data_IF_403280326419
#
_entry.id   IF_403280326419
#
_cell.length_a   1.000
_cell.length_b   1.000
_cell.length_c   1.000
_cell.angle_alpha   90.00
_cell.angle_beta   90.00
_cell.angle_gamma   90.00
#
_symmetry.space_group_name_H-M   'P 1'
#
loop_
_entity.id
_entity.type
_entity.pdbx_description
1 polymer ?
#
# COMPACT_ATOMS: atom_id res chain seq x y z
N UNK A 1 -2.44 -24.94 60.95
CA UNK A 1 -2.79 -26.06 60.83
C UNK A 1 -3.45 -26.21 59.79
N UNK A 2 -2.92 -26.67 58.18
CA UNK A 2 -4.07 -27.40 57.46
C UNK A 2 -3.04 -27.26 55.87
N UNK A 3 -2.25 -28.24 55.54
CA UNK A 3 -1.62 -27.93 54.09
C UNK A 3 -2.46 -28.94 53.32
N UNK A 4 -2.21 -28.49 51.97
CA UNK A 4 -3.18 -28.41 50.52
C UNK A 4 -1.95 -29.20 49.86
N UNK A 5 -1.89 -30.05 49.15
CA UNK A 5 -0.68 -30.63 48.32
C UNK A 5 -1.13 -30.35 47.15
N UNK A 6 0.49 -30.26 46.60
CA UNK A 6 0.69 -30.34 44.95
C UNK A 6 0.15 -31.40 44.26
N UNK A 7 -0.63 -31.09 43.32
CA UNK A 7 -0.34 -32.03 42.30
C UNK A 7 -0.09 -31.50 41.03
N UNK A 8 1.14 -32.30 40.68
CA UNK A 8 1.94 -31.93 39.03
C UNK A 8 1.48 -32.73 38.41
N UNK A 9 0.60 -32.09 37.42
CA UNK A 9 0.13 -32.06 36.00
C UNK A 9 1.18 -32.48 34.80
N UNK A 10 1.73 -33.31 34.59
CA UNK A 10 2.40 -32.96 33.12
C UNK A 10 2.03 -33.50 32.00
N UNK A 11 1.94 -32.20 31.12
CA UNK A 11 1.30 -32.33 30.07
C UNK A 11 2.40 -32.62 28.51
N UNK A 12 2.51 -33.68 28.05
CA UNK A 12 2.94 -33.76 27.28
C UNK A 12 2.48 -33.26 25.93
N UNK A 13 3.30 -32.30 25.56
CA UNK A 13 2.29 -31.96 23.96
C UNK A 13 3.21 -32.72 22.84
N UNK A 14 2.32 -33.93 21.92
CA UNK A 14 3.44 -34.00 20.70
C UNK A 14 3.39 -33.04 19.49
N UNK A 15 4.06 -33.00 19.17
CA UNK A 15 4.38 -32.06 17.94
C UNK A 15 4.37 -33.28 17.23
N UNK A 16 3.50 -32.85 16.44
CA UNK A 16 3.45 -33.20 14.81
C UNK A 16 3.54 -32.31 13.60
N UNK A 17 4.92 -32.35 13.25
CA UNK A 17 5.27 -31.96 12.28
C UNK A 17 5.45 -32.25 11.04
N UNK A 18 4.11 -31.43 10.39
CA UNK A 18 4.08 -31.87 8.72
C UNK A 18 5.06 -31.27 7.71
N UNK A 19 5.91 -32.38 7.62
CA UNK A 19 6.71 -32.12 6.05
C UNK A 19 6.24 -32.71 5.18
N UNK A 20 6.05 -31.38 4.45
CA UNK A 20 5.36 -30.79 2.84
C UNK A 20 6.65 -31.79 2.37
N UNK A 21 6.66 -32.70 1.26
CA UNK A 21 7.73 -33.28 0.77
C UNK A 21 6.66 -32.71 -0.64
N UNK A 22 7.57 -31.71 -1.35
CA UNK A 22 7.33 -31.77 -2.74
C UNK A 22 7.89 -32.67 -3.90
N UNK A 23 7.29 -33.35 -4.57
CA UNK A 23 7.93 -34.46 -5.59
C UNK A 23 8.28 -33.66 -6.85
N UNK A 24 9.62 -33.66 -6.27
CA UNK A 24 10.57 -33.37 -7.89
C UNK A 24 10.49 -34.34 -8.69
N UNK A 25 10.01 -34.31 -9.87
CA UNK A 25 10.11 -35.72 -11.40
C UNK A 25 11.73 -35.39 -11.37
N UNK A 26 12.08 -36.89 -11.43
CA UNK A 26 13.68 -36.59 -11.82
C UNK A 26 13.85 -36.96 -13.31
N UNK A 27 14.31 -35.80 -13.68
CA UNK A 27 14.79 -36.00 -15.54
C UNK A 27 15.92 -36.75 -16.17
N UNK A 28 15.48 -37.85 -16.38
CA UNK A 28 16.68 -38.50 -16.68
C UNK A 28 17.49 -38.38 -17.98
N UNK A 29 18.46 -38.14 -17.77
CA UNK A 29 19.21 -37.98 -18.99
C UNK A 29 19.33 -38.82 -19.62
N UNK A 30 19.06 -38.84 -21.05
CA UNK A 30 19.60 -39.84 -21.92
C UNK A 30 20.55 -38.94 -22.83
N UNK A 31 21.31 -39.94 -22.69
CA UNK A 31 22.57 -39.99 -23.92
C UNK A 31 22.14 -41.18 -25.07
N UNK A 32 22.29 -40.02 -26.47
CA UNK A 32 23.14 -41.00 -27.59
C UNK A 32 22.49 -40.96 -28.71
N UNK A 33 22.55 -40.29 -29.75
CA UNK A 33 22.52 -40.59 -31.23
C UNK A 33 21.59 -39.51 -32.47
N UNK A 34 22.79 -39.27 -33.00
CA UNK A 34 22.34 -38.16 -33.75
C UNK A 34 22.00 -38.80 -35.16
N UNK A 35 20.86 -38.17 -35.27
CA UNK A 35 20.23 -37.94 -37.02
C UNK A 35 19.89 -36.47 -37.08
N UNK A 36 20.79 -36.11 -38.14
CA UNK A 36 20.07 -34.91 -38.85
C UNK A 36 18.71 -35.09 -39.46
N UNK A 37 17.92 -34.08 -38.76
CA UNK A 37 16.24 -34.04 -39.67
C UNK A 37 16.39 -32.41 -39.83
N UNK A 38 15.87 -32.16 -40.86
CA UNK A 38 15.91 -30.16 -41.04
C UNK A 38 14.67 -30.35 -41.00
N UNK A 39 13.93 -29.41 -39.59
CA UNK A 39 12.91 -28.74 -39.30
C UNK A 39 12.91 -27.36 -39.90
N UNK A 40 11.38 -26.82 -40.40
CA UNK A 40 11.33 -26.04 -41.08
C UNK A 40 11.21 -24.79 -40.16
N UNK A 41 11.55 -23.49 -39.85
CA UNK A 41 12.02 -22.90 -39.13
C UNK A 41 10.50 -21.84 -38.81
N UNK A 42 9.93 -22.59 -37.04
CA UNK A 42 8.99 -21.97 -36.72
C UNK A 42 9.27 -20.61 -36.24
N UNK A 43 8.39 -19.46 -37.25
CA UNK A 43 8.22 -18.35 -36.33
C UNK A 43 8.46 -18.44 -35.01
N UNK A 44 8.91 -18.05 -34.06
CA UNK A 44 9.01 -17.66 -32.77
C UNK A 44 7.78 -16.53 -32.48
N UNK A 45 6.30 -16.74 -31.81
CA UNK A 45 5.76 -15.99 -31.30
C UNK A 45 6.34 -15.26 -30.52
N UNK A 46 6.06 -13.58 -30.37
CA UNK A 46 7.03 -13.52 -29.05
C UNK A 46 6.27 -13.86 -27.99
N UNK A 47 6.78 -14.39 -27.03
CA UNK A 47 6.40 -14.66 -25.61
C UNK A 47 5.63 -13.37 -25.30
N UNK A 48 4.70 -13.25 -24.16
CA UNK A 48 4.43 -12.13 -23.78
C UNK A 48 5.37 -11.60 -22.70
N UNK A 49 5.99 -10.65 -22.95
CA UNK A 49 6.97 -10.02 -22.06
C UNK A 49 5.79 -9.92 -20.93
N UNK A 50 6.45 -10.94 -19.89
CA UNK A 50 5.61 -10.65 -18.26
C UNK A 50 6.18 -8.48 -18.30
N UNK A 51 5.58 -7.99 -18.18
CA UNK A 51 5.41 -6.92 -17.78
C UNK A 51 5.75 -6.93 -15.75
N UNK A 52 7.45 -6.90 -16.14
CA UNK A 52 7.88 -6.62 -14.65
C UNK A 52 7.88 -5.30 -14.19
N UNK A 53 6.37 -4.98 -14.17
CA UNK A 53 6.20 -3.23 -13.94
C UNK A 53 5.93 -3.52 -12.26
N UNK A 54 7.62 -2.91 -11.45
CA UNK A 54 8.20 -3.07 -10.03
C UNK A 54 6.67 -2.68 -9.63
N UNK A 55 5.86 -3.53 -8.55
CA UNK A 55 4.91 -3.11 -7.72
C UNK A 55 4.13 -1.80 -8.06
N UNK A 56 3.56 -1.76 -8.77
CA UNK A 56 2.30 -0.15 -9.03
C UNK A 56 3.31 0.59 -9.50
N UNK A 57 4.48 0.68 -10.26
CA UNK A 57 5.70 1.64 -11.00
C UNK A 57 4.75 1.58 -12.27
N UNK A 58 4.75 3.30 -12.63
CA UNK A 58 4.12 2.72 -14.12
C UNK A 58 4.77 4.05 -14.93
N UNK A 59 4.91 3.96 -16.44
CA UNK A 59 5.61 5.16 -17.26
C UNK A 59 4.62 6.19 -16.64
N UNK A 60 5.00 7.17 -16.03
CA UNK A 60 4.20 8.53 -15.91
C UNK A 60 4.65 9.23 -17.48
N UNK A 61 3.56 9.57 -17.52
CA UNK A 61 2.99 10.29 -19.08
C UNK A 61 3.17 11.89 -18.51
N UNK A 62 4.06 12.39 -18.77
CA UNK A 62 3.99 14.37 -18.70
C UNK A 62 3.40 15.21 -19.93
N UNK A 63 2.52 14.98 -19.73
CA UNK A 63 1.43 15.31 -21.03
C UNK A 63 0.91 16.62 -19.90
N UNK A 64 1.10 17.97 -20.44
CA UNK A 64 0.74 19.18 -19.60
C UNK A 64 -0.77 18.95 -19.96
N UNK A 65 -1.73 19.10 -19.07
CA UNK A 65 -3.19 19.40 -18.75
C UNK A 65 -3.55 20.96 -18.69
N UNK A 66 -4.80 21.61 -18.53
CA UNK A 66 -5.10 22.91 -18.03
C UNK A 66 -4.57 22.78 -16.87
N UNK A 67 -4.99 24.02 -16.22
CA UNK A 67 -5.08 24.33 -14.64
C UNK A 67 -6.47 23.70 -14.11
N UNK A 68 -6.28 23.07 -12.78
CA UNK A 68 -7.98 22.68 -12.14
C UNK A 68 -8.46 21.57 -12.71
N UNK A 69 -7.67 20.92 -13.79
CA UNK A 69 -8.29 19.22 -14.25
C UNK A 69 -8.24 18.50 -13.30
N UNK A 70 -9.18 17.77 -13.39
CA UNK A 70 -9.41 16.55 -12.77
C UNK A 70 -8.64 15.70 -13.51
N UNK A 71 -7.22 15.06 -12.72
CA UNK A 71 -6.95 13.90 -13.09
C UNK A 71 -7.10 12.60 -13.35
N UNK A 72 -7.45 12.75 -11.73
CA UNK A 72 -8.23 11.31 -11.30
C UNK A 72 -9.59 11.67 -10.58
N UNK A 73 -10.84 10.77 -10.68
CA UNK A 73 -11.73 10.94 -10.47
C UNK A 73 -12.47 9.91 -10.04
N UNK A 74 -13.31 9.76 -8.29
CA UNK A 74 -13.75 8.59 -7.80
C UNK A 74 -15.07 8.01 -8.63
N UNK A 75 -14.73 6.64 -8.95
CA UNK A 75 -15.93 6.26 -9.56
C UNK A 75 -17.40 6.23 -8.48
N UNK A 76 -17.33 6.09 -8.17
CA UNK A 76 -18.27 6.37 -6.63
C UNK A 76 -18.08 7.54 -5.47
N UNK A 77 -18.78 8.73 -5.77
CA UNK A 77 -18.85 9.60 -4.97
C UNK A 77 -19.26 9.61 -3.75
N UNK A 78 -19.03 9.51 -2.62
CA UNK A 78 -19.41 9.63 -1.34
C UNK A 78 -20.14 11.17 -0.72
N UNK A 79 -21.66 10.73 -0.33
CA UNK A 79 -21.79 12.35 -0.22
C UNK A 79 -21.42 13.04 0.36
N UNK A 80 -19.96 12.87 1.52
CA UNK A 80 -19.62 13.80 2.49
C UNK A 80 -17.93 13.64 1.92
N UNK A 81 -16.94 14.61 1.43
CA UNK A 81 -16.01 14.45 0.77
C UNK A 81 -15.06 15.53 1.42
N UNK A 82 -13.61 15.20 2.06
CA UNK A 82 -12.86 16.29 2.27
C UNK A 82 -11.73 16.39 1.22
N UNK A 83 -11.37 17.90 1.31
CA UNK A 83 -10.42 18.52 0.01
C UNK A 83 -9.35 18.36 1.04
N UNK A 84 -7.93 17.99 0.81
CA UNK A 84 -6.82 18.08 1.66
C UNK A 84 -5.87 19.31 0.46
N UNK A 85 -5.46 20.11 0.95
CA UNK A 85 -4.20 21.09 0.04
C UNK A 85 -3.08 21.31 1.00
N UNK A 86 -2.09 21.71 0.68
CA UNK A 86 -1.30 22.56 1.21
C UNK A 86 -0.85 24.15 0.79
N UNK A 87 0.37 24.38 1.50
CA UNK A 87 0.17 25.81 0.87
C UNK A 87 0.72 25.97 -0.24
N UNK A 88 1.81 25.31 -0.96
CA UNK A 88 2.57 25.13 -2.00
C UNK A 88 0.75 25.20 -3.07
N UNK A 89 1.60 26.37 -4.08
CA UNK A 89 0.11 26.58 -5.58
C UNK A 89 0.40 25.27 -6.16
N UNK A 90 1.95 24.70 -6.27
CA UNK A 90 2.00 23.97 -7.25
C UNK A 90 1.63 22.32 -7.10
N UNK A 91 0.95 22.12 -5.46
CA UNK A 91 0.76 21.09 -5.33
C UNK A 91 -0.73 21.22 -5.99
N UNK A 92 -0.87 19.09 -6.23
CA UNK A 92 -2.15 18.88 -6.73
C UNK A 92 -2.95 19.01 -5.02
N UNK A 93 -4.16 19.31 -5.43
CA UNK A 93 -5.14 18.65 -4.07
C UNK A 93 -5.89 17.55 -4.48
N UNK A 94 -6.14 16.83 -3.14
CA UNK A 94 -6.91 15.80 -3.30
C UNK A 94 -8.17 15.42 -2.32
N UNK A 95 -8.99 14.86 -2.74
CA UNK A 95 -10.11 15.10 -2.31
C UNK A 95 -10.77 13.09 -1.87
N UNK A 96 -10.68 13.08 -0.71
CA UNK A 96 -11.32 11.70 -0.34
C UNK A 96 -12.60 11.63 0.32
N UNK A 97 -13.28 10.47 0.35
CA UNK A 97 -14.68 10.01 0.88
C UNK A 97 -14.18 10.41 2.48
N UNK A 98 -15.11 10.61 2.72
CA UNK A 98 -14.94 10.93 4.85
C UNK A 98 -16.40 9.73 5.45
N UNK A 99 -16.07 8.71 5.96
CA UNK A 99 -16.41 8.28 6.72
C UNK A 99 -17.23 8.55 7.61
N UNK A 100 -18.84 8.43 7.96
CA UNK A 100 -20.05 8.64 8.70
C UNK A 100 -19.40 9.04 10.54
N UNK A 101 -19.56 9.91 10.69
CA UNK A 101 -19.49 10.31 12.62
C UNK A 101 -18.11 10.60 12.36
N UNK A 102 -16.94 11.02 11.38
CA UNK A 102 -15.45 11.50 11.47
C UNK A 102 -15.74 12.98 11.14
N UNK A 103 -14.52 13.45 12.37
CA UNK A 103 -14.07 15.08 12.33
C UNK A 103 -13.60 15.17 11.11
N UNK A 104 -13.53 16.28 11.09
CA UNK A 104 -12.22 17.09 9.96
C UNK A 104 -11.29 18.33 10.86
N UNK A 105 -9.80 18.15 10.22
CA UNK A 105 -9.26 19.73 10.11
C UNK A 105 -8.19 19.56 9.50
N UNK A 106 -8.09 20.63 8.93
CA UNK A 106 -6.74 21.09 8.21
C UNK A 106 -5.66 20.46 8.68
N UNK A 107 -4.52 20.80 8.37
CA UNK A 107 -3.13 19.83 8.51
C UNK A 107 -2.32 21.56 8.10
N UNK A 108 -1.05 21.53 8.48
CA UNK A 108 -0.12 22.22 7.90
C UNK A 108 1.39 21.51 7.64
N UNK A 109 2.15 22.22 7.16
CA UNK A 109 3.42 21.95 6.30
C UNK A 109 2.77 20.67 4.94
N UNK A 110 3.41 19.78 4.87
CA UNK A 110 2.51 18.76 3.39
C UNK A 110 1.67 17.95 4.57
N UNK A 111 1.31 18.39 5.85
CA UNK A 111 0.01 17.57 5.92
C UNK A 111 -1.40 18.31 5.28
N UNK A 112 -1.98 18.05 4.39
CA UNK A 112 -2.99 18.18 3.61
C UNK A 112 -4.87 18.16 4.47
N UNK A 113 -4.45 17.29 5.41
CA UNK A 113 -5.65 17.46 6.00
C UNK A 113 -5.50 16.40 6.86
N UNK A 114 -6.72 16.18 7.60
CA UNK A 114 -6.66 15.41 9.25
C UNK A 114 -7.92 14.85 9.48
N UNK A 115 -8.21 13.60 9.48
CA UNK A 115 -9.72 13.08 10.44
C UNK A 115 -9.57 12.23 11.64
N UNK A 116 -10.83 12.54 12.43
CA UNK A 116 -10.62 11.73 13.24
C UNK A 116 -11.74 10.66 13.45
N UNK A 117 -11.90 9.34 13.44
CA UNK A 117 -12.94 8.84 13.43
C UNK A 117 -13.27 8.06 15.32
N UNK A 118 -14.41 7.37 15.12
CA UNK A 118 -14.19 6.53 16.34
C UNK A 118 -13.58 5.51 16.93
N UNK A 119 -13.80 5.28 18.35
CA UNK A 119 -12.38 4.33 18.74
C UNK A 119 -10.94 4.34 18.18
N UNK A 120 -10.59 5.54 18.01
CA UNK A 120 -9.29 5.94 17.89
C UNK A 120 -8.28 5.62 16.56
N UNK A 121 -9.55 5.63 15.65
CA UNK A 121 -9.28 5.83 14.41
C UNK A 121 -8.70 7.32 13.79
N UNK A 122 -7.95 7.22 12.72
CA UNK A 122 -7.47 8.74 12.35
C UNK A 122 -6.98 8.66 11.19
N UNK A 123 -6.85 9.73 10.39
CA UNK A 123 -6.45 9.44 8.77
C UNK A 123 -5.69 10.81 9.02
N UNK A 124 -4.60 10.86 8.07
CA UNK A 124 -3.78 11.81 7.90
C UNK A 124 -3.50 11.74 6.55
N UNK A 125 -3.48 12.69 5.44
CA UNK A 125 -3.57 13.26 4.11
C UNK A 125 -2.39 14.08 4.40
N UNK A 126 -0.82 13.44 3.68
CA UNK A 126 -0.09 14.33 3.15
C UNK A 126 0.35 14.20 1.61
N UNK A 127 0.71 15.38 1.48
CA UNK A 127 1.09 16.00 0.08
C UNK A 127 2.39 16.72 -0.20
N UNK A 128 3.38 15.89 -0.09
CA UNK A 128 4.99 16.27 -0.15
C UNK A 128 5.16 16.19 -1.47
N UNK A 129 6.48 17.19 -1.26
CA UNK A 129 7.33 17.74 -2.17
C UNK A 129 8.68 16.59 -2.36
N UNK A 130 8.56 15.92 -3.35
CA UNK A 130 9.72 15.07 -3.45
C UNK A 130 10.97 14.97 -5.14
N UNK A 131 11.90 14.97 -4.93
CA UNK A 131 12.60 14.25 -5.87
C UNK A 131 13.13 13.52 -6.31
N UNK A 132 12.67 12.46 -5.65
CA UNK A 132 12.65 11.10 -5.82
C UNK A 132 12.08 10.42 -7.25
N UNK A 133 12.51 9.66 -7.96
CA UNK A 133 11.29 8.67 -8.27
C UNK A 133 10.42 7.69 -7.83
N UNK A 134 9.44 7.49 -8.79
CA UNK A 134 8.49 6.60 -8.15
C UNK A 134 8.79 5.46 -6.82
N UNK A 135 9.88 5.14 -7.36
CA UNK A 135 10.43 3.57 -6.96
C UNK A 135 11.37 4.01 -5.61
N UNK A 136 11.97 4.80 -5.37
CA UNK A 136 12.62 5.26 -4.54
C UNK A 136 11.80 6.08 -3.19
N UNK A 137 11.13 6.89 -3.81
CA UNK A 137 9.82 7.63 -2.91
C UNK A 137 8.48 6.43 -2.29
N UNK A 138 8.86 5.71 -2.87
CA UNK A 138 7.50 4.59 -1.98
C UNK A 138 8.82 3.70 -1.06
N UNK A 139 9.68 3.58 -1.36
CA UNK A 139 10.40 2.81 -0.88
C UNK A 139 10.72 3.87 0.54
N UNK A 140 11.12 4.92 0.76
CA UNK A 140 11.45 5.96 1.59
C UNK A 140 10.34 5.51 2.64
N UNK A 141 9.11 5.82 2.15
CA UNK A 141 7.48 6.31 2.78
C UNK A 141 8.14 4.64 3.36
N UNK A 142 8.14 3.22 2.74
CA UNK A 142 7.91 2.29 3.66
C UNK A 142 9.21 2.29 5.14
N UNK A 143 9.96 2.32 4.38
CA UNK A 143 11.21 2.16 5.29
C UNK A 143 11.03 3.57 6.76
N UNK A 144 10.53 4.75 6.41
CA UNK A 144 9.75 5.99 7.55
C UNK A 144 8.93 5.29 8.33
N UNK A 145 7.80 4.26 7.80
CA UNK A 145 6.57 4.07 8.22
C UNK A 145 6.80 2.84 9.65
N UNK A 146 8.23 1.81 8.93
CA UNK A 146 8.21 0.69 9.68
C UNK A 146 9.23 1.23 10.54
N UNK A 147 10.04 2.60 10.83
CA UNK A 147 11.38 2.84 11.88
C UNK A 147 10.11 3.52 12.72
N UNK A 148 9.22 3.44 12.41
CA UNK A 148 7.42 4.36 13.67
C UNK A 148 7.99 3.45 15.20
N UNK A 149 8.08 1.95 14.88
CA UNK A 149 8.54 1.32 15.86
C UNK A 149 8.65 0.16 15.98
N UNK A 150 9.15 -0.37 17.33
CA UNK A 150 10.49 -1.33 17.43
C UNK A 150 10.15 -2.79 16.70
N UNK A 151 8.74 -3.24 16.62
CA UNK A 151 8.11 -4.06 16.06
C UNK A 151 7.37 -3.86 14.82
N UNK A 152 7.25 -3.80 13.89
CA UNK A 152 6.88 -3.64 12.46
C UNK A 152 6.26 -4.48 11.01
N UNK A 153 5.24 -4.81 10.92
CA UNK A 153 4.80 -5.60 9.59
C UNK A 153 3.95 -4.67 8.59
N UNK A 154 4.88 -4.87 7.38
CA UNK A 154 3.88 -4.38 5.97
C UNK A 154 4.22 -5.14 5.00
N UNK A 155 2.74 -5.04 4.26
CA UNK A 155 2.87 -5.71 3.21
C UNK A 155 2.28 -4.75 2.00
N UNK A 156 2.91 -5.04 1.21
CA UNK A 156 3.00 -3.76 -0.06
C UNK A 156 2.26 -4.50 -1.37
N UNK A 157 1.15 -3.80 -1.97
CA UNK A 157 0.31 -4.16 -2.63
C UNK A 157 1.03 -3.04 -4.10
N UNK A 158 0.58 -3.89 -5.10
CA UNK A 158 0.39 -2.36 -6.22
C UNK A 158 -0.81 -1.80 -6.33
N UNK A 159 -0.54 -0.61 -6.41
CA UNK A 159 -1.87 0.52 -6.08
C UNK A 159 -1.72 1.49 -7.36
N UNK A 160 -1.42 1.66 -8.57
CA UNK A 160 -2.08 2.45 -9.57
C UNK A 160 -3.20 2.65 -9.21
N UNK A 161 -2.95 4.90 -10.01
CA UNK A 161 -4.21 5.70 -9.74
C UNK A 161 -4.11 6.30 -10.91
N UNK A 162 -5.22 6.29 -11.78
CA UNK A 162 -5.54 6.81 -13.10
C UNK A 162 -4.20 6.94 -13.93
N UNK A 163 -3.19 6.09 -14.01
CA UNK A 163 -2.04 6.36 -14.30
C UNK A 163 -0.89 6.89 -13.79
N UNK A 164 -0.83 7.12 -12.86
CA UNK A 164 0.50 7.73 -11.92
C UNK A 164 0.64 6.33 -10.93
N UNK A 165 1.71 5.97 -10.81
CA UNK A 165 2.30 4.95 -9.90
C UNK A 165 2.11 5.03 -8.53
N UNK A 166 1.99 3.67 -8.10
CA UNK A 166 0.81 4.29 -6.76
C UNK A 166 1.14 2.73 -6.00
N UNK A 167 1.09 2.88 -4.65
CA UNK A 167 1.42 1.38 -3.77
C UNK A 167 -0.26 1.39 -2.47
N UNK A 168 -0.74 0.26 -2.32
CA UNK A 168 -1.59 0.38 -1.06
C UNK A 168 -0.24 -0.17 -0.54
N UNK A 169 -0.48 -0.06 1.14
CA UNK A 169 0.61 -0.65 2.21
C UNK A 169 -0.17 -1.30 3.00
N UNK A 170 -0.45 -2.06 3.98
CA UNK A 170 -0.99 -2.71 5.01
C UNK A 170 -0.30 -3.01 6.36
N UNK A 171 -0.45 -2.83 7.41
CA UNK A 171 0.34 -3.90 8.25
C UNK A 171 -0.22 -3.61 9.52
N UNK A 172 0.21 -3.53 10.57
CA UNK A 172 0.55 -3.49 12.17
C UNK A 172 1.91 -3.22 12.80
N UNK A 173 2.01 -2.13 13.49
CA UNK A 173 3.20 -1.87 14.62
C UNK A 173 2.84 -1.49 15.76
N UNK A 174 4.03 -1.73 16.74
CA UNK A 174 3.81 -2.43 18.36
C UNK A 174 5.12 -1.64 18.99
N UNK A 175 4.99 -1.10 20.11
CA UNK A 175 5.90 -1.06 21.16
C UNK A 175 5.81 -1.60 22.01
N UNK A 176 4.64 -2.05 22.11
CA UNK A 176 3.98 -3.51 23.64
C UNK A 176 2.92 -4.15 23.08
N UNK A 177 2.73 -5.30 23.30
CA UNK A 177 1.52 -5.98 23.25
C UNK A 177 0.38 -5.46 23.50
N UNK A 178 0.23 -4.24 24.09
CA UNK A 178 -0.98 -3.36 24.44
C UNK A 178 -1.62 -2.20 23.51
N UNK A 179 -0.23 -2.47 23.04
CA UNK A 179 -0.14 -0.81 22.03
C UNK A 179 -0.16 -1.23 20.21
N UNK A 180 -1.02 -2.43 20.05
CA UNK A 180 -0.64 -2.64 18.66
C UNK A 180 -1.56 -1.77 17.70
N UNK A 181 -1.06 -0.92 16.79
CA UNK A 181 -1.91 -0.21 15.65
C UNK A 181 -1.47 -0.89 14.47
N UNK A 182 -3.01 -1.16 13.52
CA UNK A 182 -3.34 -1.46 12.60
C UNK A 182 -3.59 -0.18 11.78
N UNK A 183 -2.58 -0.23 10.27
CA UNK A 183 -2.92 0.82 9.46
C UNK A 183 -3.11 0.07 7.91
N UNK A 184 -3.65 0.77 7.02
CA UNK A 184 -3.90 0.82 5.71
C UNK A 184 -3.61 2.34 4.85
N UNK A 185 -2.57 2.51 3.86
CA UNK A 185 -2.16 3.49 3.31
C UNK A 185 -2.33 3.62 1.77
N UNK A 186 -2.50 4.28 1.42
CA UNK A 186 -2.51 4.68 -0.41
C UNK A 186 -1.75 5.46 -0.68
N UNK A 187 -0.43 5.21 -0.92
CA UNK A 187 0.39 6.24 -1.70
C UNK A 187 0.70 6.48 -3.34
N UNK A 188 0.56 7.45 -3.68
CA UNK A 188 0.61 7.67 -5.15
C UNK A 188 1.64 9.18 -5.43
N UNK A 189 2.27 8.57 -6.85
CA UNK A 189 3.42 9.91 -7.32
C UNK A 189 3.50 10.61 -7.74
N UNK A 190 2.30 11.62 -8.10
CA UNK A 190 1.66 12.63 -8.88
C UNK A 190 2.72 14.18 -9.48
N UNK A 191 2.74 14.09 -10.69
CA UNK A 191 3.56 15.10 -11.40
C UNK A 191 2.51 15.85 -11.88
N UNK A 192 3.10 16.64 -11.77
CA UNK A 192 2.19 18.82 -11.73
C UNK A 192 3.03 19.27 -12.72
N UNK A 193 2.00 19.99 -13.94
CA UNK A 193 2.62 20.76 -14.92
C UNK A 193 3.34 21.86 -14.64
N UNK A 194 3.85 22.18 -13.45
CA UNK A 194 5.23 23.30 -13.25
C UNK A 194 6.20 21.75 -13.11
N UNK A 195 6.41 20.50 -13.48
CA UNK A 195 7.50 19.90 -13.28
C UNK A 195 7.92 19.03 -12.08
N UNK A 196 6.94 19.94 -11.53
CA UNK A 196 7.47 19.26 -9.65
C UNK A 196 6.71 17.74 -9.61
N UNK A 197 7.15 17.03 -8.78
CA UNK A 197 6.79 15.59 -8.27
C UNK A 197 6.10 15.62 -7.38
N UNK A 198 5.02 15.21 -6.47
CA UNK A 198 4.87 14.94 -5.08
C UNK A 198 4.52 13.52 -4.74
N UNK A 199 5.03 13.14 -3.32
CA UNK A 199 4.27 12.09 -2.80
C UNK A 199 3.01 12.43 -2.35
N UNK A 200 1.91 11.64 -2.67
CA UNK A 200 0.65 11.91 -1.91
C UNK A 200 0.46 10.56 -1.00
N UNK A 201 0.10 10.81 0.19
CA UNK A 201 -0.50 9.40 1.13
C UNK A 201 -1.63 9.60 1.71
N UNK A 202 -2.26 8.88 1.85
CA UNK A 202 -3.43 8.65 2.70
C UNK A 202 -3.36 7.71 3.70
N UNK A 203 -3.17 8.10 4.79
CA UNK A 203 -2.76 7.21 5.88
C UNK A 203 -3.63 7.32 6.61
N UNK A 204 -4.34 5.63 7.50
CA UNK A 204 -5.18 5.62 7.98
C UNK A 204 -4.49 4.36 8.87
N UNK A 205 -5.28 4.75 10.27
CA UNK A 205 -4.92 3.88 11.46
C UNK A 205 -6.10 4.08 12.46
N UNK A 206 -5.95 2.43 13.12
CA UNK A 206 -6.39 2.46 14.61
C UNK A 206 -5.71 1.63 15.64
N UNK A 207 -6.50 1.26 16.83
CA UNK A 207 -5.68 0.37 17.59
C UNK A 207 -6.30 -1.27 17.00
N UNK A 208 -5.38 -1.93 16.91
CA UNK A 208 -5.79 -3.13 16.35
C UNK A 208 -6.87 -4.34 16.54
N UNK A 209 -7.82 -4.37 15.84
CA UNK A 209 -9.15 -4.85 16.29
C UNK A 209 -10.20 -4.07 16.22
N UNK A 210 -10.38 -2.47 15.87
CA UNK A 210 -11.23 -1.85 16.20
C UNK A 210 -11.89 -2.08 14.88
N UNK A 211 -13.32 -1.75 15.33
CA UNK A 211 -14.74 -2.43 14.94
C UNK A 211 -14.59 -1.36 13.94
N UNK A 212 -15.16 -2.01 12.55
CA UNK A 212 -15.39 -1.05 11.19
C UNK A 212 -13.94 -0.15 10.70
N UNK A 213 -12.96 -0.67 10.93
CA UNK A 213 -11.28 -0.16 10.39
C UNK A 213 -11.63 -0.56 9.07
N UNK A 214 -11.46 -1.80 8.64
CA UNK A 214 -11.39 -2.13 6.95
C UNK A 214 -12.09 -1.33 6.51
N UNK A 215 -13.53 -1.24 6.85
CA UNK A 215 -14.85 -0.62 6.09
C UNK A 215 -13.87 1.04 5.66
N UNK A 216 -13.90 1.87 6.59
CA UNK A 216 -13.60 3.20 6.48
C UNK A 216 -12.10 3.67 6.12
N UNK A 217 -10.32 2.49 5.98
CA UNK A 217 -9.96 2.23 5.33
C UNK A 217 -9.81 2.27 4.24
N UNK A 218 -11.04 1.64 3.74
CA UNK A 218 -10.95 1.26 2.03
C UNK A 218 -11.72 2.41 1.51
N UNK A 219 -12.47 3.04 2.46
CA UNK A 219 -13.41 4.04 1.88
C UNK A 219 -12.42 5.36 1.57
N UNK A 220 -11.39 5.58 2.33
CA UNK A 220 -10.21 6.60 2.56
C UNK A 220 -8.70 6.33 1.43
N UNK A 221 -8.54 5.09 1.02
CA UNK A 221 -7.58 4.52 0.45
C UNK A 221 -7.88 3.73 -0.86
N UNK A 222 -9.20 3.34 -1.44
CA UNK A 222 -9.47 2.62 -2.53
C UNK A 222 -8.78 3.93 -3.83
N UNK A 223 -9.56 5.05 -3.83
CA UNK A 223 -9.57 5.85 -4.88
C UNK A 223 -10.11 7.23 -4.67
N UNK A 224 -9.15 8.07 -4.64
CA UNK A 224 -9.38 9.34 -4.65
C UNK A 224 -9.42 10.37 -5.91
N UNK A 225 -9.79 11.42 -5.63
CA UNK A 225 -9.69 12.53 -6.98
C UNK A 225 -8.90 13.49 -6.43
N UNK A 226 -7.86 13.56 -7.72
CA UNK A 226 -6.54 14.21 -7.85
C UNK A 226 -7.13 15.72 -8.94
N UNK A 227 -6.74 16.77 -8.19
CA UNK A 227 -7.14 18.11 -9.23
C UNK A 227 -5.10 18.40 -9.47
N UNK A 228 -5.02 19.07 -10.42
CA UNK A 228 -3.75 18.97 -10.65
C UNK A 228 -4.12 20.70 -10.59
N UNK A 229 -2.90 21.49 -10.35
CA UNK A 229 -2.87 23.46 -9.84
C UNK A 229 -3.09 24.01 -11.57
#
# INVERSE_FOLDING_TARGET
MNGVAWAALAMVCLLAGCVRTSDGVPVAADQGTTVASSAPSATATPSPQSDDSVFGIVPTKRTPVPPNTVACSQPARPTVRMTASVEDPAAPKITVGVPEGWSMSAGSGDIGGQMAGPDGMSTTITIGATQLDPEAAFKKYADDLMAESAVSTVSVLPGELCGYSGQKLMGAWSDTPQNAVEFEDRIVHVWTNSGNNYLVAVHVKAPTGTPGFDSAAALLTEDFEIVLP
#
